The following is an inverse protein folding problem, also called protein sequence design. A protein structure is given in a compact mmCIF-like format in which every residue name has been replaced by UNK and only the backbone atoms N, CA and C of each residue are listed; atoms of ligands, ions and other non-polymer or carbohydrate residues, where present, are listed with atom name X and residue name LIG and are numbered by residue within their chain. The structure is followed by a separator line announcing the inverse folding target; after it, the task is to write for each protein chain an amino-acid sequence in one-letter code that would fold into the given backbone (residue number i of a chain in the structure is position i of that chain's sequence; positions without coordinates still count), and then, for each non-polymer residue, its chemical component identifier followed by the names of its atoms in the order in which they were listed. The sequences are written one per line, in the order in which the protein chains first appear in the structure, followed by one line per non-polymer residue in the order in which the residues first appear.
data_IF_430699710005
#
_entry.id   IF_430699710005
#
_cell.length_a   1.000
_cell.length_b   1.000
_cell.length_c   1.000
_cell.angle_alpha   90.00
_cell.angle_beta   90.00
_cell.angle_gamma   90.00
#
_symmetry.space_group_name_H-M   'P 1'
#
loop_
_entity.id
_entity.type
_entity.pdbx_description
1 polymer ?
#
# COMPACT_ATOMS: atom_id res chain seq x y z
N UNK A 1 13.78 -8.53 3.16
CA UNK A 1 13.72 -8.36 1.68
C UNK A 1 12.74 -7.33 1.01
N UNK A 2 12.94 -6.53 0.04
CA UNK A 2 11.97 -5.08 -0.24
C UNK A 2 11.76 -5.41 -1.95
N UNK A 3 10.47 -5.58 -2.55
CA UNK A 3 10.19 -6.05 -3.58
C UNK A 3 9.49 -5.26 -4.66
N UNK A 4 9.98 -4.96 -5.67
CA UNK A 4 9.38 -3.76 -6.78
C UNK A 4 8.69 -4.34 -7.94
N UNK A 5 7.71 -4.34 -8.39
CA UNK A 5 6.87 -4.93 -9.14
C UNK A 5 6.43 -4.05 -9.56
N UNK A 6 6.48 -3.96 -11.66
CA UNK A 6 5.59 -3.50 -12.33
C UNK A 6 4.04 -4.19 -12.07
N UNK A 7 2.83 -3.38 -13.13
CA UNK A 7 1.92 -4.08 -13.54
C UNK A 7 0.96 -3.59 -14.64
N UNK A 8 1.45 -4.60 -15.69
CA UNK A 8 1.59 -4.22 -17.11
C UNK A 8 0.16 -5.39 -17.82
N UNK A 9 -0.42 -5.30 -18.81
CA UNK A 9 -1.35 -6.12 -19.14
C UNK A 9 -2.14 -6.95 -18.23
N UNK A 10 -2.53 -6.77 -16.99
CA UNK A 10 -3.05 -7.36 -15.97
C UNK A 10 -2.08 -8.75 -15.69
N UNK A 11 -0.42 -8.05 -15.59
CA UNK A 11 0.07 -9.35 -15.19
C UNK A 11 0.99 -7.70 -13.68
N UNK A 12 1.51 -8.72 -12.72
CA UNK A 12 1.97 -8.17 -11.82
C UNK A 12 3.35 -9.07 -12.05
N UNK A 13 4.61 -8.10 -11.88
CA UNK A 13 5.90 -8.64 -12.07
C UNK A 13 6.70 -8.26 -11.20
N UNK A 14 7.65 -9.27 -10.16
CA UNK A 14 8.12 -8.71 -9.68
C UNK A 14 9.88 -8.49 -10.77
N UNK A 15 10.22 -6.77 -10.43
CA UNK A 15 11.45 -6.43 -10.92
C UNK A 15 13.15 -6.46 -10.05
N UNK A 16 12.60 -6.03 -9.49
CA UNK A 16 13.93 -5.61 -8.24
C UNK A 16 13.57 -6.29 -6.99
N UNK A 17 14.34 -7.16 -6.57
CA UNK A 17 14.19 -7.82 -5.09
C UNK A 17 15.69 -7.14 -4.75
N UNK A 18 15.42 -6.74 -3.28
CA UNK A 18 16.63 -5.79 -2.78
C UNK A 18 16.56 -6.69 -1.40
N UNK A 19 17.74 -6.81 -0.62
CA UNK A 19 17.97 -7.13 1.00
C UNK A 19 18.50 -6.17 1.58
N UNK A 20 17.25 -5.33 2.08
CA UNK A 20 18.14 -3.88 2.50
C UNK A 20 18.68 -4.51 4.40
N UNK A 21 19.77 -3.65 4.91
CA UNK A 21 20.00 -3.51 5.98
C UNK A 21 18.96 -3.12 6.99
N UNK A 22 18.20 -1.80 6.48
CA UNK A 22 17.39 -1.26 7.28
C UNK A 22 16.44 -0.46 6.52
N UNK A 23 14.99 -0.06 7.57
CA UNK A 23 14.09 0.98 7.05
C UNK A 23 14.13 2.02 7.36
N UNK A 24 15.33 2.69 7.11
CA UNK A 24 15.52 3.86 7.20
C UNK A 24 15.69 4.85 6.17
N UNK A 25 15.09 5.86 5.71
CA UNK A 25 15.13 6.97 4.47
C UNK A 25 16.43 6.40 3.51
N UNK A 26 18.20 6.62 4.19
CA UNK A 26 19.38 6.66 3.95
C UNK A 26 19.37 4.90 3.30
N UNK A 27 18.33 4.24 3.55
CA UNK A 27 18.60 3.13 2.98
C UNK A 27 18.10 3.04 1.89
N UNK A 28 17.03 3.19 2.06
CA UNK A 28 15.95 3.30 0.73
C UNK A 28 16.55 4.66 0.19
N UNK A 29 16.92 5.78 -0.17
CA UNK A 29 17.79 7.04 -0.85
C UNK A 29 19.16 5.66 -1.48
N UNK A 30 19.54 5.07 -0.92
CA UNK A 30 20.40 4.43 -1.42
C UNK A 30 20.29 3.60 -2.64
N UNK A 31 19.05 2.25 -1.98
CA UNK A 31 18.27 1.58 -3.13
C UNK A 31 17.83 2.17 -4.75
N UNK A 32 17.36 3.10 -4.43
CA UNK A 32 16.35 4.23 -5.33
C UNK A 32 17.87 4.46 -6.44
N UNK A 33 19.07 5.02 -5.90
CA UNK A 33 20.27 5.65 -6.73
C UNK A 33 20.76 4.80 -7.66
N UNK A 34 21.13 3.93 -6.68
CA UNK A 34 21.49 1.97 -7.30
C UNK A 34 20.72 1.70 -8.23
N UNK A 35 19.63 1.47 -7.99
CA UNK A 35 18.54 1.03 -9.21
C UNK A 35 18.68 2.06 -10.54
N UNK A 36 19.02 3.48 -10.38
CA UNK A 36 19.10 4.29 -11.49
C UNK A 36 20.30 4.89 -11.89
N UNK A 37 21.50 4.65 -11.13
CA UNK A 37 23.01 4.07 -11.95
C UNK A 37 22.40 2.90 -12.69
N UNK A 38 21.54 1.50 -12.22
CA UNK A 38 22.00 0.40 -13.31
C UNK A 38 21.06 0.69 -13.95
N UNK A 39 20.06 1.40 -14.32
CA UNK A 39 19.25 1.37 -15.61
C UNK A 39 20.01 2.88 -16.52
N UNK A 40 20.73 3.31 -15.90
CA UNK A 40 21.74 4.36 -16.77
C UNK A 40 23.01 3.44 -17.25
N UNK A 41 23.21 2.98 -16.51
CA UNK A 41 25.00 2.03 -17.19
C UNK A 41 25.11 1.07 -17.77
N UNK A 42 23.50 0.36 -17.36
CA UNK A 42 23.47 -1.21 -17.98
C UNK A 42 22.43 -1.01 -18.96
N UNK A 43 21.47 -0.22 -18.81
CA UNK A 43 20.71 -0.33 -20.23
C UNK A 43 20.83 0.76 -20.61
N UNK A 44 21.06 1.87 -20.44
CA UNK A 44 21.27 3.25 -21.23
C UNK A 44 19.66 3.99 -21.40
N UNK A 45 19.54 3.65 -20.36
CA UNK A 45 18.04 4.18 -20.07
C UNK A 45 17.77 5.03 -18.84
N UNK A 46 17.21 6.38 -19.09
CA UNK A 46 16.67 7.67 -17.70
C UNK A 46 15.73 6.36 -16.93
N UNK A 47 15.91 6.49 -15.62
CA UNK A 47 14.83 5.97 -14.40
C UNK A 47 13.84 7.46 -14.09
N UNK A 48 12.67 7.06 -14.69
CA UNK A 48 11.71 8.54 -14.40
C UNK A 48 10.37 7.51 -14.15
N UNK A 49 9.95 6.92 -13.39
CA UNK A 49 8.53 6.73 -12.92
C UNK A 49 8.12 7.92 -12.44
N UNK A 50 6.63 7.33 -13.41
CA UNK A 50 5.62 8.78 -13.29
C UNK A 50 4.65 8.67 -12.01
N UNK A 51 4.88 7.14 -11.32
CA UNK A 51 4.06 7.27 -9.84
C UNK A 51 4.56 6.01 -9.39
N UNK A 52 4.10 5.08 -8.23
CA UNK A 52 4.87 4.56 -7.67
C UNK A 52 3.50 4.07 -6.24
N UNK A 53 3.70 2.81 -6.50
CA UNK A 53 2.72 2.36 -5.41
C UNK A 53 3.37 1.68 -3.73
N UNK A 54 3.31 2.30 -2.47
CA UNK A 54 4.04 2.68 -1.27
C UNK A 54 3.22 2.10 -0.24
N UNK A 55 3.68 1.40 0.53
CA UNK A 55 3.00 1.40 2.05
C UNK A 55 3.49 2.06 2.45
N UNK A 56 2.52 2.61 4.10
CA UNK A 56 2.51 3.57 5.26
C UNK A 56 3.85 4.18 5.88
N UNK A 57 5.02 4.42 4.94
CA UNK A 57 6.25 4.53 5.55
C UNK A 57 7.17 5.32 4.99
N UNK A 58 6.98 6.61 5.81
CA UNK A 58 7.23 7.98 5.52
C UNK A 58 9.12 7.94 5.40
N UNK A 59 9.31 7.30 5.94
CA UNK A 59 11.22 6.74 5.31
C UNK A 59 11.12 6.92 3.88
N UNK A 60 10.54 5.41 3.36
CA UNK A 60 9.97 5.16 2.09
C UNK A 60 9.71 6.09 1.15
N UNK A 61 8.55 7.19 1.21
CA UNK A 61 7.99 7.86 1.36
C UNK A 61 8.78 9.09 0.29
N UNK A 62 9.61 9.77 1.59
CA UNK A 62 10.75 10.73 1.67
C UNK A 62 11.94 10.43 0.58
N UNK A 63 12.20 8.84 0.84
CA UNK A 63 13.13 8.87 0.01
C UNK A 63 13.02 8.35 -1.72
N UNK A 64 11.63 8.08 -1.68
CA UNK A 64 11.72 7.92 -3.28
C UNK A 64 11.31 9.36 -4.09
N UNK A 65 10.68 10.19 -3.43
CA UNK A 65 10.72 11.72 -3.95
C UNK A 65 12.01 12.44 -3.92
N UNK A 66 12.88 11.98 -3.03
CA UNK A 66 14.25 12.63 -3.06
C UNK A 66 14.77 12.42 -3.82
N UNK A 67 14.59 11.36 -4.75
CA UNK A 67 15.35 10.82 -5.88
C UNK A 67 14.61 11.47 -6.86
N UNK A 68 12.80 11.11 -7.19
CA UNK A 68 12.04 11.48 -8.23
C UNK A 68 10.86 12.66 -7.27
N UNK A 69 11.57 13.65 -7.88
CA UNK A 69 10.76 14.91 -6.65
C UNK A 69 9.29 15.05 -7.70
N UNK A 70 9.45 14.43 -8.85
CA UNK A 70 8.40 14.89 -9.65
C UNK A 70 6.83 13.26 -9.89
N UNK A 71 7.24 12.57 -9.21
CA UNK A 71 6.94 11.28 -9.48
C UNK A 71 5.67 11.49 -8.77
N UNK A 72 4.49 10.67 -8.73
CA UNK A 72 3.17 10.82 -8.01
C UNK A 72 3.53 9.17 -6.64
N UNK A 73 3.27 9.28 -5.71
CA UNK A 73 3.15 8.12 -4.52
C UNK A 73 1.52 8.31 -4.19
N UNK A 74 1.09 6.75 -4.99
CA UNK A 74 0.00 6.65 -4.13
C UNK A 74 -0.49 5.35 -3.10
N UNK A 75 -0.79 5.95 -2.01
CA UNK A 75 -1.26 5.22 -1.07
C UNK A 75 -1.80 3.89 -1.47
N UNK A 76 -1.10 2.37 -0.65
CA UNK A 76 -2.22 1.31 -0.64
C UNK A 76 -3.72 1.35 0.08
N UNK A 77 -4.59 1.56 -0.39
CA UNK A 77 -5.85 1.58 0.46
C UNK A 77 -6.32 0.41 1.25
N UNK A 78 -5.44 -1.06 0.95
CA UNK A 78 -5.51 -1.92 2.14
C UNK A 78 -4.56 -1.56 2.98
N UNK A 79 -3.38 -1.24 3.10
CA UNK A 79 -2.44 -1.14 4.42
C UNK A 79 -3.40 0.20 5.01
N UNK A 80 -3.79 1.18 4.44
CA UNK A 80 -3.94 2.21 4.82
C UNK A 80 -5.47 2.02 5.57
N UNK A 81 -6.60 1.02 5.11
CA UNK A 81 -7.77 0.16 6.25
C UNK A 81 -7.42 -0.80 7.25
N UNK A 82 -6.40 -1.56 7.09
CA UNK A 82 -5.67 -1.86 8.11
C UNK A 82 -5.01 -1.36 9.44
N UNK A 83 -4.33 -0.15 9.15
CA UNK A 83 -3.46 0.59 9.74
C UNK A 83 -4.65 1.33 10.77
N UNK A 84 -5.75 1.58 10.31
CA UNK A 84 -6.99 2.48 10.67
C UNK A 84 -7.78 0.98 12.00
N UNK A 85 -7.71 -0.31 10.91
CA UNK A 85 -8.02 -0.90 12.12
C UNK A 85 -7.50 -1.35 12.90
N UNK A 86 -6.27 -1.59 12.92
CA UNK A 86 -5.48 -2.02 13.92
C UNK A 86 -5.33 -0.97 14.89
N UNK A 87 -5.62 0.74 15.01
CA UNK A 87 -5.50 1.40 15.90
C UNK A 87 -7.12 1.77 16.41
N UNK A 88 -8.43 0.66 15.76
CA UNK A 88 -9.24 0.45 16.54
C UNK A 88 -9.26 -0.77 17.54
N UNK A 89 -8.30 -1.82 17.25
CA UNK A 89 -8.20 -3.00 17.73
C UNK A 89 -7.10 -2.82 18.91
N UNK A 90 -6.26 -1.70 18.76
CA UNK A 90 -5.11 -1.49 20.08
C UNK A 90 -5.65 -0.63 21.38
N UNK A 91 -7.01 -0.28 20.81
CA UNK A 91 -7.90 0.45 22.13
C UNK A 91 -9.45 -0.84 22.15
N UNK A 92 -9.04 -1.02 23.82
CA UNK A 92 -9.21 -2.59 24.08
C UNK A 92 -11.09 -2.12 23.79
N UNK A 93 -11.42 -0.69 24.25
CA UNK A 93 -12.95 -0.89 24.45
C UNK A 93 -13.57 -0.92 22.95
N UNK A 94 -12.86 -0.04 22.16
CA UNK A 94 -13.46 0.17 20.55
C UNK A 94 -13.36 -1.72 19.70
N UNK A 95 -12.33 -2.40 20.60
CA UNK A 95 -12.61 -3.58 19.81
C UNK A 95 -13.13 -4.29 20.03
N UNK A 96 -13.68 -4.14 21.51
CA UNK A 96 -15.20 -4.49 21.67
C UNK A 96 -16.50 -4.37 21.33
N UNK A 97 -16.42 -3.19 21.38
CA UNK A 97 -17.67 -2.42 20.65
C UNK A 97 -17.66 -2.55 19.00
N UNK A 98 -16.76 -2.35 18.11
CA UNK A 98 -16.39 -2.98 16.85
C UNK A 98 -16.92 -4.51 16.91
N UNK A 99 -16.60 -5.02 17.23
CA UNK A 99 -17.05 -6.55 17.28
C UNK A 99 -18.76 -6.89 16.92
N UNK A 100 -19.29 -5.94 17.75
CA UNK A 100 -20.80 -5.61 17.64
C UNK A 100 -21.19 -4.80 16.42
N UNK A 101 -20.51 -4.89 14.99
CA UNK A 101 -21.01 -3.95 14.15
C UNK A 101 -22.98 -4.05 13.71
N UNK A 102 -23.43 -4.36 14.80
CA UNK A 102 -25.24 -3.59 15.23
C UNK A 102 -24.76 -2.29 15.83
N UNK A 103 -23.92 -2.14 16.82
CA UNK A 103 -24.17 -0.65 17.70
C UNK A 103 -23.66 0.45 16.91
N UNK A 104 -24.35 1.46 16.91
CA UNK A 104 -23.50 2.85 16.02
C UNK A 104 -22.27 3.49 16.17
N UNK A 105 -21.50 3.20 17.83
CA UNK A 105 -20.20 3.57 17.57
C UNK A 105 -19.39 2.24 16.32
N UNK A 106 -19.79 1.18 16.37
CA UNK A 106 -19.08 0.46 15.10
C UNK A 106 -19.39 0.74 13.61
N UNK A 107 -20.75 1.15 13.51
CA UNK A 107 -21.13 1.94 12.31
C UNK A 107 -20.46 3.43 11.91
N UNK A 108 -19.99 4.39 13.36
CA UNK A 108 -19.46 5.03 12.95
C UNK A 108 -18.17 5.15 12.77
N UNK A 109 -17.73 4.05 13.13
CA UNK A 109 -15.81 3.55 12.96
C UNK A 109 -15.95 3.42 11.35
N UNK A 110 -17.04 2.60 10.94
CA UNK A 110 -16.88 2.02 9.32
C UNK A 110 -16.69 2.95 8.39
N UNK A 111 -17.96 4.30 8.73
CA UNK A 111 -18.15 5.31 7.89
C UNK A 111 -16.31 5.77 7.62
N UNK A 112 -15.51 6.06 8.41
CA UNK A 112 -13.95 6.26 8.39
C UNK A 112 -13.47 5.09 6.96
N UNK A 113 -13.94 4.12 6.58
CA UNK A 113 -13.21 3.39 5.69
C UNK A 113 -13.87 3.75 4.86
N UNK A 114 -15.21 4.59 4.57
CA UNK A 114 -16.18 5.43 3.15
C UNK A 114 -14.71 6.53 2.54
N UNK A 115 -13.78 7.15 3.72
CA UNK A 115 -12.96 8.13 3.42
C UNK A 115 -12.46 8.14 1.95
N UNK A 116 -11.60 7.12 1.79
CA UNK A 116 -10.50 6.72 0.55
C UNK A 116 -11.15 6.55 -0.73
N UNK A 117 -12.11 6.81 -0.58
CA UNK A 117 -13.62 6.42 -1.86
C UNK A 117 -13.73 8.31 -2.21
N UNK A 118 -13.61 9.23 -1.39
CA UNK A 118 -13.71 10.65 -1.83
C UNK A 118 -12.73 11.35 -2.61
N UNK A 119 -12.66 12.08 -3.60
CA UNK A 119 -12.07 13.07 -3.84
C UNK A 119 -11.06 13.61 -3.12
N UNK A 120 -9.78 13.53 -2.97
CA UNK A 120 -9.08 14.06 -1.99
C UNK A 120 -9.48 15.77 -1.25
N UNK A 121 -9.73 16.71 -2.18
CA UNK A 121 -9.85 17.68 -1.62
C UNK A 121 -11.40 17.65 -0.88
N UNK A 122 -12.41 17.18 -0.77
CA UNK A 122 -13.48 16.91 -0.08
C UNK A 122 -13.46 15.86 1.27
N UNK A 123 -11.99 15.02 1.35
CA UNK A 123 -12.23 13.86 2.37
C UNK A 123 -12.00 15.15 3.94
N UNK A 124 -11.61 16.27 4.12
CA UNK A 124 -10.98 16.80 5.22
C UNK A 124 -12.49 17.53 5.46
N UNK A 125 -13.71 17.94 4.64
CA UNK A 125 -14.96 18.45 4.62
C UNK A 125 -15.74 16.88 5.52
N UNK A 126 -16.00 15.85 4.76
CA UNK A 126 -16.05 14.75 4.78
C UNK A 126 -15.58 14.04 6.66
N UNK A 127 -14.88 14.71 6.78
CA UNK A 127 -14.24 14.18 8.30
C UNK A 127 -14.64 15.31 9.38
N UNK A 128 -15.37 16.08 8.92
CA UNK A 128 -15.38 16.78 10.22
C UNK A 128 -16.89 16.56 10.01
N UNK A 129 -17.77 16.12 9.07
CA UNK A 129 -19.14 15.67 8.86
C UNK A 129 -19.04 14.24 10.00
N UNK A 130 -18.07 13.33 10.07
CA UNK A 130 -18.19 12.48 10.61
C UNK A 130 -17.73 12.58 12.19
N UNK A 131 -17.26 13.95 12.42
CA UNK A 131 -17.22 14.13 13.85
C UNK A 131 -19.17 14.76 14.24
N UNK A 132 -19.43 15.18 13.69
CA UNK A 132 -20.92 15.65 13.92
C UNK A 132 -22.12 14.48 14.28
N UNK A 133 -21.41 13.59 13.98
CA UNK A 133 -21.82 11.96 13.81
C UNK A 133 -21.68 11.08 14.86
N UNK A 134 -20.63 11.70 15.67
CA UNK A 134 -19.92 10.93 16.47
C UNK A 134 -21.14 10.59 17.64
N UNK A 135 -21.74 9.15 18.29
CA UNK A 135 -22.14 8.41 18.82
C UNK A 135 -21.85 9.04 20.46
N UNK A 136 -23.08 9.09 21.52
CA UNK A 136 -23.16 10.01 22.56
C UNK A 136 -22.71 8.76 23.29
N UNK A 137 -21.42 8.46 23.69
CA UNK A 137 -20.60 7.39 24.25
C UNK A 137 -19.28 8.18 25.03
N UNK A 138 -18.92 7.30 26.10
CA UNK A 138 -17.67 7.98 26.60
C UNK A 138 -16.75 8.61 26.08
N UNK A 139 -15.98 9.79 25.75
CA UNK A 139 -16.01 10.53 24.30
C UNK A 139 -14.60 10.37 24.35
N UNK A 140 -13.60 10.08 25.48
CA UNK A 140 -12.19 10.00 25.36
C UNK A 140 -11.35 8.79 23.99
N UNK A 141 -12.43 8.42 24.09
CA UNK A 141 -11.80 6.92 23.36
C UNK A 141 -11.67 7.04 21.77
N UNK A 142 -13.39 7.79 21.76
CA UNK A 142 -13.72 7.50 20.75
C UNK A 142 -13.04 9.10 19.48
N UNK A 143 -12.36 10.34 20.60
CA UNK A 143 -11.95 11.47 20.12
C UNK A 143 -9.98 10.66 19.56
N UNK A 144 -9.53 9.81 20.90
CA UNK A 144 -8.36 8.84 20.44
C UNK A 144 -7.93 8.38 18.76
N UNK A 145 -9.32 7.25 18.73
CA UNK A 145 -9.20 7.11 17.14
C UNK A 145 -9.08 8.55 16.12
N UNK A 146 -10.24 9.04 16.40
CA UNK A 146 -10.72 10.43 15.42
C UNK A 146 -9.08 11.52 15.46
N UNK A 147 -8.40 11.62 16.77
CA UNK A 147 -7.40 12.38 16.33
C UNK A 147 -5.83 11.53 15.65
N UNK A 148 -6.33 10.31 15.87
CA UNK A 148 -5.21 9.30 15.23
C UNK A 148 -5.34 9.90 13.92
N UNK A 149 -6.40 9.52 13.15
CA UNK A 149 -6.47 9.41 12.09
C UNK A 149 -6.74 11.32 11.63
N UNK A 150 -7.04 11.87 11.98
CA UNK A 150 -6.77 13.56 11.54
C UNK A 150 -5.24 13.48 11.89
N UNK A 151 -4.64 13.12 12.45
CA UNK A 151 -2.98 13.53 12.86
C UNK A 151 -2.37 13.57 11.74
N UNK A 152 -2.88 11.93 11.08
CA UNK A 152 -2.02 10.99 10.69
C UNK A 152 -2.65 11.08 8.96
N UNK A 153 -3.33 11.61 8.61
CA UNK A 153 -4.01 11.21 7.49
C UNK A 153 -4.66 12.63 7.07
N UNK A 154 -5.16 13.53 7.53
CA UNK A 154 -6.15 14.49 7.12
C UNK A 154 -5.80 16.42 7.44
N UNK A 155 -5.00 16.42 8.44
CA UNK A 155 -4.24 17.81 8.56
C UNK A 155 -3.45 17.86 7.96
N UNK A 156 -3.46 19.61 7.50
CA UNK A 156 -2.81 19.92 6.82
C UNK A 156 -1.15 20.01 7.47
N UNK A 157 0.03 19.21 6.56
CA UNK A 157 0.94 19.18 6.92
C UNK A 157 1.44 17.53 7.74
N UNK A 158 0.27 16.66 7.62
CA UNK A 158 0.37 15.64 8.08
C UNK A 158 1.16 14.24 7.40
N UNK A 159 1.70 13.73 7.74
CA UNK A 159 2.83 12.70 7.61
C UNK A 159 1.92 11.79 5.88
N UNK A 160 0.72 11.88 6.15
CA UNK A 160 -0.13 11.41 4.39
C UNK A 160 -1.18 11.58 4.52
N UNK A 161 -0.85 13.17 3.52
CA UNK A 161 -2.65 13.49 3.24
C UNK A 161 -3.42 12.77 1.79
N UNK A 162 -4.38 13.38 2.33
CA UNK A 162 -5.54 13.06 1.15
C UNK A 162 -4.95 12.64 0.38
N UNK A 163 -4.00 13.52 -0.66
CA UNK A 163 -3.43 13.46 -2.54
C UNK A 163 -3.24 12.22 -2.66
N UNK A 164 -2.78 11.38 -1.19
CA UNK A 164 -1.30 10.08 -1.72
C UNK A 164 -2.58 9.10 -1.78
N UNK A 165 -3.71 9.06 -1.15
CA UNK A 165 -4.59 8.01 -0.59
C UNK A 165 -5.74 8.20 -0.77
N UNK A 166 -6.44 9.34 -0.89
CA UNK A 166 -8.10 9.60 -1.43
C UNK A 166 -8.33 9.70 -3.05
N UNK A 167 -8.67 9.10 -3.71
CA UNK A 167 -9.02 8.90 -5.03
C UNK A 167 -10.39 8.59 -5.06
N UNK A 168 -11.57 9.19 -6.06
CA UNK A 168 -12.58 7.93 -6.43
C UNK A 168 -12.22 6.73 -6.73
N UNK A 169 -13.13 5.48 -7.12
CA UNK A 169 -12.88 4.42 -7.36
C UNK A 169 -12.55 4.36 -9.25
N UNK A 170 -11.56 3.62 -9.72
CA UNK A 170 -11.08 3.60 -10.79
C UNK A 170 -10.54 2.17 -11.27
N UNK A 171 -10.72 1.72 -12.56
CA UNK A 171 -10.08 0.68 -12.99
C UNK A 171 -8.82 0.34 -13.22
N UNK A 172 -7.86 1.34 -12.38
CA UNK A 172 -6.67 1.32 -11.81
C UNK A 172 -6.42 0.15 -10.26
N UNK A 173 -5.54 -0.99 -10.28
CA UNK A 173 -5.74 -1.44 -9.10
C UNK A 173 -5.40 -0.94 -8.28
N UNK A 174 -5.86 -0.39 -7.18
CA UNK A 174 -5.12 0.35 -6.23
C UNK A 174 -4.89 -0.61 -4.83
N UNK A 175 -5.07 -1.96 -4.77
CA UNK A 175 -4.21 -2.90 -3.71
C UNK A 175 -2.85 -3.54 -3.87
N UNK A 176 -2.28 -3.04 -2.92
CA UNK A 176 -0.75 -4.41 -2.79
C UNK A 176 -1.14 -5.62 -2.73
N UNK A 177 -2.31 -6.20 -2.94
CA UNK A 177 -2.86 -7.85 -2.45
C UNK A 177 -1.58 -8.77 -3.84
N UNK A 178 -0.97 -8.32 -4.94
CA UNK A 178 -0.30 -8.83 -6.02
C UNK A 178 1.26 -8.84 -5.07
N UNK A 179 1.43 -7.72 -4.51
CA UNK A 179 3.05 -7.84 -3.78
C UNK A 179 2.96 -8.34 -2.98
N UNK A 180 1.79 -8.90 -1.80
CA UNK A 180 1.81 -10.00 -0.05
C UNK A 180 1.53 -10.77 -0.69
N UNK A 181 0.49 -11.13 -1.74
CA UNK A 181 0.57 -12.33 -2.24
C UNK A 181 2.09 -13.25 -3.18
N UNK A 182 2.89 -12.76 -3.45
CA UNK A 182 4.39 -12.83 -3.98
C UNK A 182 4.68 -12.58 -2.82
N UNK A 183 5.01 -12.31 -1.92
CA UNK A 183 5.94 -12.52 -0.32
C UNK A 183 5.69 -13.56 0.68
N UNK A 184 3.64 -13.74 0.46
CA UNK A 184 3.52 -15.08 1.07
C UNK A 184 4.11 -16.53 0.10
N UNK A 185 4.03 -16.05 -1.01
CA UNK A 185 4.22 -16.98 -2.14
C UNK A 185 5.84 -17.65 -1.71
N UNK A 186 6.71 -16.60 -1.86
CA UNK A 186 7.83 -16.47 -2.00
C UNK A 186 8.32 -17.33 -0.70
N UNK A 187 7.96 -16.53 0.70
CA UNK A 187 8.35 -17.05 1.93
C UNK A 187 7.72 -18.73 1.94
N UNK A 188 6.02 -19.46 1.39
CA UNK A 188 6.27 -20.16 1.46
C UNK A 188 6.93 -21.40 1.20
N UNK A 189 8.07 -21.16 0.12
CA UNK A 189 8.97 -21.63 -0.14
C UNK A 189 10.21 -22.47 0.39
N UNK A 190 10.16 -22.21 2.14
CA UNK A 190 10.95 -22.64 2.77
C UNK A 190 10.25 -22.53 4.04
N UNK A 191 10.96 -23.82 4.58
CA UNK A 191 10.54 -24.67 5.61
C UNK A 191 11.10 -23.89 7.12
N UNK A 192 11.55 -23.22 7.11
CA UNK A 192 12.38 -22.36 7.83
C UNK A 192 12.23 -20.44 8.19
N UNK A 193 12.24 -19.65 8.66
CA UNK A 193 12.14 -18.45 8.45
C UNK A 193 13.36 -17.78 8.85
N UNK A 194 14.56 -18.78 8.77
CA UNK A 194 16.07 -18.31 8.35
C UNK A 194 16.32 -19.43 7.48
N UNK A 195 16.57 -19.37 6.21
CA UNK A 195 16.38 -20.17 5.24
C UNK A 195 17.83 -20.11 4.25
N UNK A 196 18.52 -20.70 4.41
CA UNK A 196 20.09 -20.67 3.71
C UNK A 196 20.17 -19.79 2.70
N UNK A 197 21.26 -18.69 2.56
CA UNK A 197 21.45 -17.90 1.43
C UNK A 197 21.56 -18.54 -0.11
N UNK A 198 22.38 -19.72 0.11
CA UNK A 198 22.12 -20.56 -1.48
C UNK A 198 20.60 -21.33 -1.97
N UNK A 199 19.45 -21.67 -0.86
CA UNK A 199 18.57 -22.06 -1.08
C UNK A 199 17.69 -20.45 -1.46
N UNK A 200 17.68 -19.15 -0.61
CA UNK A 200 17.09 -18.00 -1.38
C UNK A 200 17.17 -17.80 -2.54
N UNK A 201 19.04 -17.70 -3.04
CA UNK A 201 19.06 -17.06 -4.44
C UNK A 201 18.60 -18.54 -5.25
N UNK A 202 18.83 -19.79 -5.42
CA UNK A 202 17.95 -20.77 -5.95
C UNK A 202 16.72 -20.49 -6.33
N UNK A 203 15.59 -19.91 -5.41
CA UNK A 203 14.34 -19.50 -5.77
C UNK A 203 14.07 -18.36 -5.88
N UNK A 204 14.86 -17.49 -5.80
CA UNK A 204 15.14 -16.23 -6.74
C UNK A 204 14.90 -16.16 -8.33
N UNK A 205 16.30 -17.79 -8.56
CA UNK A 205 16.02 -17.68 -10.00
C UNK A 205 14.99 -18.02 -10.67
N UNK A 206 14.21 -18.61 -9.39
CA UNK A 206 13.38 -19.84 -10.24
C UNK A 206 12.24 -18.43 -10.37
N UNK A 207 11.75 -17.64 -9.57
CA UNK A 207 11.25 -16.30 -9.79
C UNK A 207 11.58 -15.36 -11.40
N UNK A 208 12.70 -15.53 -11.45
CA UNK A 208 13.19 -14.51 -12.07
C UNK A 208 12.61 -15.41 -13.76
N UNK A 209 12.65 -16.96 -14.05
CA UNK A 209 12.51 -17.61 -15.11
C UNK A 209 10.98 -17.21 -15.28
N UNK A 210 10.19 -17.27 -13.69
CA UNK A 210 8.60 -17.03 -14.18
C UNK A 210 8.17 -15.19 -14.60
N UNK A 211 9.26 -14.55 -14.15
CA UNK A 211 9.34 -13.17 -14.32
C UNK A 211 9.33 -12.97 -16.12
N UNK A 212 10.47 -13.70 -16.63
CA UNK A 212 10.56 -14.09 -18.29
C UNK A 212 9.62 -14.45 -19.28
N UNK A 213 8.78 -15.46 -18.51
CA UNK A 213 7.79 -16.33 -18.87
C UNK A 213 6.23 -14.98 -18.70
N UNK A 214 6.09 -14.03 -18.18
CA UNK A 214 5.14 -13.18 -18.22
C UNK A 214 5.66 -11.85 -18.57
N UNK A 215 6.71 -11.82 -18.83
CA UNK A 215 7.45 -10.42 -19.80
C UNK A 215 7.30 -11.34 -21.55
N UNK A 216 7.34 -12.26 -21.69
CA UNK A 216 7.30 -12.76 -23.06
C UNK A 216 5.85 -13.05 -23.61
N UNK A 217 4.90 -13.33 -22.90
CA UNK A 217 3.78 -13.27 -23.14
C UNK A 217 2.62 -11.58 -23.25
N UNK A 218 3.28 -10.81 -22.27
CA UNK A 218 3.01 -9.43 -22.64
C UNK A 218 3.33 -9.13 -23.92
N UNK A 219 5.00 -9.23 -24.23
CA UNK A 219 5.50 -8.65 -25.64
C UNK A 219 4.16 -9.63 -26.99
N UNK A 220 3.90 -10.28 -26.55
CA UNK A 220 3.39 -11.54 -27.50
C UNK A 220 1.82 -10.54 -27.26
N UNK A 221 1.57 -9.68 -26.75
CA UNK A 221 0.09 -9.11 -26.84
C UNK A 221 -0.74 -9.27 -26.09
N UNK A 222 -0.63 -10.50 -24.97
CA UNK A 222 -1.16 -11.15 -24.00
C UNK A 222 -2.07 -10.46 -22.60
N UNK A 223 -3.23 -10.19 -23.17
CA UNK A 223 -3.80 -9.47 -21.37
C UNK A 223 -4.54 -10.17 -20.14
N UNK A 224 -4.12 -10.41 -19.28
CA UNK A 224 -4.57 -10.94 -18.49
C UNK A 224 -5.77 -10.51 -17.83
N UNK A 225 -6.99 -11.19 -18.25
CA UNK A 225 -8.21 -10.72 -17.48
C UNK A 225 -8.32 -10.63 -16.04
N UNK A 226 -8.65 -9.35 -15.46
CA UNK A 226 -9.10 -9.61 -14.14
C UNK A 226 -10.27 -10.42 -13.25
N UNK A 227 -9.44 -10.84 -12.18
CA UNK A 227 -11.06 -12.30 -11.57
C UNK A 227 -12.13 -11.40 -10.85
N UNK A 228 -12.87 -11.87 -11.52
CA UNK A 228 -14.51 -10.97 -10.95
C UNK A 228 -14.11 -10.20 -9.43
N UNK A 229 -13.35 -11.31 -8.18
CA UNK A 229 -12.98 -10.44 -7.14
C UNK A 229 -12.51 -9.59 -7.07
N UNK A 230 -11.49 -9.35 -7.65
CA UNK A 230 -10.77 -8.40 -7.71
C UNK A 230 -11.44 -6.92 -8.54
N UNK A 231 -12.63 -7.11 -9.16
CA UNK A 231 -13.26 -6.11 -9.62
C UNK A 231 -14.36 -5.51 -8.14
N UNK A 232 -14.90 -6.59 -7.71
CA UNK A 232 -15.56 -6.62 -6.97
C UNK A 232 -14.95 -5.96 -5.98
N UNK A 233 -13.66 -6.11 -5.61
CA UNK A 233 -13.38 -5.47 -4.07
C UNK A 233 -12.99 -3.91 -4.47
N UNK A 234 -12.60 -3.49 -5.75
CA UNK A 234 -12.86 -1.87 -5.93
C UNK A 234 -14.30 -1.32 -5.61
N UNK A 235 -14.88 -1.82 -5.08
CA UNK A 235 -17.01 -1.58 -4.91
C UNK A 235 -17.00 -2.02 -3.79
N UNK A 236 -16.89 -2.81 -3.04
CA UNK A 236 -17.24 -3.91 -1.70
C UNK A 236 -16.69 -3.70 -0.79
N UNK A 237 -16.12 -2.26 -0.33
CA UNK A 237 -15.92 -1.78 1.30
C UNK A 237 -16.74 -0.79 1.75
N UNK A 238 -17.78 -1.13 1.37
CA UNK A 238 -19.58 -0.75 1.97
C UNK A 238 -19.85 -1.38 2.50
#
# INVERSE_FOLDING_TARGET
MYAIHIYVNGFYIPLVIAFLPSKSFECYRAMWNFICHLCTNKLQKNCTPLSIHLDFEIAAHKAFLNVFPYSKIRGCRFHLGQSWYRKINSLSDLKKLYKNQSCDIAKWLTLFFGLPFLPSNEVEDAYFDLQNLTPDFNLTILSEFSDYVFNNYIIEGCPFPPSIWAEPPTDAPRTTNCAESFHKHFNSQFYSPHPPLTSVIENLKLIQVESYLKINEIKKGKIKPRRKEEKEKNTTYL
#
